data_IF_314995197595
#
_entry.id   IF_314995197595
#
_cell.length_a   1.000
_cell.length_b   1.000
_cell.length_c   1.000
_cell.angle_alpha   90.00
_cell.angle_beta   90.00
_cell.angle_gamma   90.00
#
_symmetry.space_group_name_H-M   'P 1'
#
loop_
_entity.id
_entity.type
_entity.pdbx_description
1 polymer ?
#
# COMPACT_ATOMS: atom_id res chain seq x y z
N UNK A 1 45.46 27.49 20.55
CA UNK A 1 44.98 26.55 20.38
C UNK A 1 43.50 26.54 19.94
N UNK A 2 43.28 26.02 18.71
CA UNK A 2 42.33 25.73 17.52
C UNK A 2 40.78 25.33 18.40
N UNK A 3 40.08 26.56 19.06
CA UNK A 3 38.77 26.39 19.74
C UNK A 3 37.51 25.40 19.08
N UNK A 4 37.03 24.10 19.03
CA UNK A 4 36.36 23.31 18.38
C UNK A 4 34.92 24.12 18.30
N UNK A 5 34.69 23.95 17.38
CA UNK A 5 33.66 24.89 16.47
C UNK A 5 32.46 24.01 16.54
N UNK A 6 31.37 24.71 16.25
CA UNK A 6 30.09 23.99 16.48
C UNK A 6 29.74 22.88 15.76
N UNK A 7 30.27 23.34 14.46
CA UNK A 7 30.48 22.39 13.61
C UNK A 7 30.96 20.91 13.44
N UNK A 8 32.55 21.21 14.42
CA UNK A 8 33.11 20.07 14.86
C UNK A 8 32.39 19.33 15.64
N UNK A 9 31.27 20.16 16.60
CA UNK A 9 30.56 19.31 17.55
C UNK A 9 29.74 18.36 16.99
N UNK A 10 29.19 19.48 16.18
CA UNK A 10 27.69 18.29 15.46
C UNK A 10 28.40 17.34 14.30
N UNK A 11 29.13 17.43 13.14
CA UNK A 11 30.02 16.43 12.36
C UNK A 11 30.65 15.41 13.09
N UNK A 12 31.49 15.80 14.24
CA UNK A 12 32.48 14.44 14.47
C UNK A 12 32.28 14.00 15.79
N UNK A 13 32.17 14.82 17.04
CA UNK A 13 32.00 14.24 18.55
C UNK A 13 30.79 14.18 18.69
N UNK A 14 29.63 14.76 18.80
CA UNK A 14 28.06 14.24 18.56
C UNK A 14 27.71 13.23 18.51
N UNK A 15 27.76 12.67 16.73
CA UNK A 15 27.36 11.49 16.20
C UNK A 15 28.60 10.30 16.59
N UNK A 16 29.48 10.60 17.63
CA UNK A 16 30.51 9.52 17.57
C UNK A 16 29.58 9.21 19.17
N UNK A 17 29.65 9.78 20.20
CA UNK A 17 29.12 9.72 20.99
C UNK A 17 27.07 9.17 20.95
N UNK A 18 26.67 9.58 20.20
CA UNK A 18 25.16 9.30 19.69
C UNK A 18 25.32 7.90 19.25
N UNK A 19 25.82 6.97 18.90
CA UNK A 19 26.14 5.61 18.46
C UNK A 19 26.51 5.45 19.32
N UNK A 20 27.37 5.44 20.74
CA UNK A 20 27.24 4.69 21.88
C UNK A 20 26.86 4.72 22.49
N UNK A 21 25.96 5.48 22.48
CA UNK A 21 24.63 5.74 23.41
C UNK A 21 23.59 4.83 22.85
N UNK A 22 23.34 5.20 21.73
CA UNK A 22 22.31 4.19 20.83
C UNK A 22 22.86 2.56 21.30
N UNK A 23 24.24 2.08 21.08
CA UNK A 23 24.66 0.81 21.47
C UNK A 23 24.27 0.36 22.65
N UNK A 24 24.64 1.03 23.84
CA UNK A 24 24.03 1.15 25.17
C UNK A 24 22.71 0.81 25.28
N UNK A 25 21.98 1.62 24.54
CA UNK A 25 20.77 1.55 25.02
C UNK A 25 19.98 0.21 24.37
N UNK A 26 20.40 -0.09 23.20
CA UNK A 26 19.72 -1.39 22.76
C UNK A 26 20.34 -2.79 23.36
N UNK A 27 21.43 -2.58 24.01
CA UNK A 27 21.73 -3.71 24.69
C UNK A 27 22.46 -4.72 24.15
N UNK A 28 22.99 -5.60 24.45
CA UNK A 28 23.77 -6.55 23.84
C UNK A 28 23.48 -6.95 23.09
N UNK A 29 23.54 -7.44 21.39
CA UNK A 29 23.50 -7.71 20.48
C UNK A 29 23.56 -9.39 20.85
N UNK A 30 23.25 -10.19 20.54
CA UNK A 30 23.18 -11.82 20.39
C UNK A 30 23.77 -12.17 19.19
N UNK A 31 24.80 -12.99 19.19
CA UNK A 31 25.60 -13.76 19.97
C UNK A 31 26.51 -13.21 20.92
N UNK A 32 26.38 -13.47 22.14
CA UNK A 32 26.97 -11.98 23.57
C UNK A 32 28.53 -12.25 23.54
N UNK A 33 29.35 -12.04 22.39
CA UNK A 33 30.11 -12.45 22.03
C UNK A 33 31.35 -11.66 20.64
N UNK A 34 30.29 -11.37 20.17
CA UNK A 34 30.77 -10.72 18.62
C UNK A 34 30.69 -9.33 18.24
N UNK A 35 29.99 -8.92 19.34
CA UNK A 35 29.64 -7.14 19.43
C UNK A 35 30.85 -6.55 19.26
N UNK A 36 31.01 -5.49 18.32
CA UNK A 36 32.03 -4.41 18.73
C UNK A 36 31.42 -3.63 20.22
N UNK A 37 33.16 -4.04 21.23
CA UNK A 37 32.50 -3.54 22.26
C UNK A 37 33.11 -2.24 22.38
N UNK A 38 32.13 -1.24 23.27
CA UNK A 38 32.17 0.62 23.28
C UNK A 38 33.46 0.54 23.83
N UNK A 39 34.43 1.15 23.38
CA UNK A 39 35.88 1.71 23.72
C UNK A 39 35.28 3.10 24.84
N UNK A 40 35.42 3.30 26.01
CA UNK A 40 35.38 4.29 26.62
C UNK A 40 36.14 5.53 26.56
N UNK A 41 37.61 4.91 26.59
CA UNK A 41 38.40 5.94 25.97
C UNK A 41 38.19 7.20 25.10
N UNK A 42 38.22 6.97 23.83
CA UNK A 42 37.06 7.83 23.05
C UNK A 42 36.12 8.60 23.21
N UNK A 43 35.34 7.91 24.00
CA UNK A 43 33.57 8.41 24.23
C UNK A 43 34.05 9.54 25.25
N UNK A 44 35.36 9.33 26.60
CA UNK A 44 35.55 10.08 27.49
C UNK A 44 36.48 11.47 27.00
N UNK A 45 37.08 11.07 26.20
CA UNK A 45 38.25 11.92 25.43
C UNK A 45 36.85 13.21 24.77
N UNK A 46 36.25 12.61 24.00
CA UNK A 46 34.87 13.27 23.05
C UNK A 46 33.90 14.43 24.16
N UNK A 47 33.32 14.00 25.13
CA UNK A 47 32.95 14.34 26.05
C UNK A 47 33.92 15.73 26.89
N UNK A 48 34.54 15.00 27.14
CA UNK A 48 35.78 16.46 27.88
C UNK A 48 36.03 17.16 27.55
N UNK A 49 36.32 17.18 25.96
CA UNK A 49 36.55 18.01 24.84
C UNK A 49 35.39 18.96 24.55
N UNK A 50 34.17 18.10 24.59
CA UNK A 50 32.66 19.29 24.08
C UNK A 50 32.75 20.40 25.35
N UNK A 51 32.88 19.73 26.51
CA UNK A 51 32.19 20.26 28.07
C UNK A 51 34.24 21.48 28.00
N UNK A 52 35.00 20.98 27.72
CA UNK A 52 36.46 21.87 28.16
C UNK A 52 35.93 23.29 26.97
N UNK A 53 35.24 23.19 25.37
CA UNK A 53 35.10 24.01 24.43
C UNK A 53 34.13 24.65 24.63
N UNK A 54 32.88 24.81 26.02
CA UNK A 54 31.80 25.49 26.33
C UNK A 54 30.49 24.55 25.59
N UNK A 55 30.55 23.70 25.18
CA UNK A 55 29.66 22.53 24.31
C UNK A 55 28.88 22.13 25.37
N UNK A 56 29.07 22.02 26.64
CA UNK A 56 28.59 21.24 27.99
C UNK A 56 26.54 21.74 27.70
N UNK A 57 26.54 22.62 27.54
CA UNK A 57 24.37 22.94 27.60
C UNK A 57 24.35 21.85 26.18
N UNK A 58 25.07 22.10 24.98
CA UNK A 58 24.32 21.54 24.02
C UNK A 58 24.67 19.92 23.29
N UNK A 59 25.48 19.67 24.79
CA UNK A 59 25.85 18.28 24.83
C UNK A 59 24.68 17.50 25.68
N UNK A 60 24.39 18.15 27.06
CA UNK A 60 23.54 17.54 27.57
C UNK A 60 22.04 17.67 26.38
N UNK A 61 21.43 18.75 26.47
CA UNK A 61 19.87 18.74 25.52
C UNK A 61 20.38 17.92 24.16
N UNK A 62 21.05 17.76 24.09
CA UNK A 62 21.10 16.47 22.44
C UNK A 62 21.55 15.11 23.46
N UNK A 63 21.90 15.09 24.27
CA UNK A 63 21.71 13.57 25.48
C UNK A 63 20.81 13.07 25.78
N UNK A 64 19.85 14.75 26.26
CA UNK A 64 18.35 14.18 26.92
C UNK A 64 17.03 14.15 26.20
N UNK A 65 17.31 14.82 24.97
CA UNK A 65 16.79 14.38 23.27
C UNK A 65 16.90 13.86 22.79
N UNK A 66 18.23 12.91 22.86
CA UNK A 66 18.11 11.96 22.16
C UNK A 66 17.60 10.20 22.52
N UNK A 67 18.05 10.45 24.46
CA UNK A 67 17.28 9.21 25.61
C UNK A 67 15.92 9.65 25.29
N UNK A 68 15.19 10.53 25.39
CA UNK A 68 14.07 10.21 25.36
C UNK A 68 13.14 10.33 23.92
N UNK A 69 13.80 10.30 23.15
CA UNK A 69 13.60 10.09 21.40
C UNK A 69 13.21 8.85 21.95
N UNK A 70 14.63 7.92 22.17
CA UNK A 70 14.63 6.63 22.26
C UNK A 70 13.38 5.58 23.07
N UNK A 71 13.23 6.29 24.66
CA UNK A 71 12.05 5.66 25.11
C UNK A 71 10.72 5.85 24.26
N UNK A 72 10.39 7.29 23.86
CA UNK A 72 9.40 7.42 23.18
C UNK A 72 9.02 6.03 22.32
N UNK A 73 10.27 6.44 21.51
CA UNK A 73 9.69 5.22 20.34
C UNK A 73 9.62 3.54 21.14
N UNK A 74 10.16 3.30 21.98
CA UNK A 74 10.53 2.04 22.48
C UNK A 74 8.81 1.83 22.95
N UNK A 75 8.51 2.85 23.70
CA UNK A 75 7.19 3.01 24.52
C UNK A 75 6.04 2.82 23.75
N UNK A 76 6.16 3.64 22.36
CA UNK A 76 5.64 3.27 21.35
C UNK A 76 5.51 2.05 20.58
N UNK A 77 6.73 1.20 20.30
CA UNK A 77 7.01 -0.28 19.32
C UNK A 77 6.24 -1.15 20.59
N UNK A 78 6.45 -1.32 22.42
CA UNK A 78 6.01 -1.80 23.19
C UNK A 78 4.03 -1.58 23.06
N UNK A 79 3.88 -0.72 23.44
CA UNK A 79 2.20 0.14 23.39
C UNK A 79 1.81 -0.97 21.86
N UNK A 80 2.25 -0.71 20.88
CA UNK A 80 2.52 -1.43 19.29
C UNK A 80 1.87 -2.48 19.53
N UNK A 81 3.35 -3.32 19.55
CA UNK A 81 3.05 -4.99 20.32
C UNK A 81 2.34 -5.41 21.18
N UNK A 82 2.48 -4.90 22.54
CA UNK A 82 1.30 -4.98 23.76
C UNK A 82 -0.22 -4.98 23.27
N UNK A 83 -0.88 -3.76 22.74
CA UNK A 83 -2.05 -3.01 22.79
C UNK A 83 -2.93 -4.15 21.63
N UNK A 84 -1.92 -4.35 19.87
CA UNK A 84 -2.33 -5.15 19.33
C UNK A 84 -2.19 -6.72 19.97
N UNK A 85 -1.21 -6.92 20.43
CA UNK A 85 -0.61 -8.53 20.76
C UNK A 85 -1.73 -8.99 21.44
N UNK A 86 -2.14 -8.40 22.46
CA UNK A 86 -3.36 -8.45 23.61
C UNK A 86 -5.04 -8.19 23.38
N UNK A 87 -5.53 -7.57 22.63
CA UNK A 87 -6.36 -6.69 22.62
C UNK A 87 -7.32 -7.65 21.56
N UNK A 88 -6.39 -7.39 20.20
CA UNK A 88 -6.97 -7.49 18.87
C UNK A 88 -5.74 -8.40 18.07
N UNK A 89 -6.45 -9.71 17.94
CA UNK A 89 -5.74 -10.48 16.76
C UNK A 89 -5.47 -10.04 15.20
N UNK A 90 -4.67 -9.17 14.84
CA UNK A 90 -5.02 -8.35 14.08
C UNK A 90 -3.90 -7.19 14.09
N UNK A 91 -3.50 -6.96 13.07
CA UNK A 91 -2.65 -5.28 12.83
C UNK A 91 -3.22 -4.14 12.71
N UNK A 92 -2.85 -3.00 13.36
CA UNK A 92 -3.21 -1.92 13.54
C UNK A 92 -3.30 -1.33 12.48
N UNK A 93 -2.89 -1.65 11.15
CA UNK A 93 -3.29 -1.53 9.76
C UNK A 93 -4.49 -2.10 9.00
N UNK A 94 -4.52 -2.96 9.61
CA UNK A 94 -6.21 -3.58 9.34
C UNK A 94 -7.33 -3.37 10.02
N UNK A 95 -6.88 -2.56 11.10
CA UNK A 95 -7.71 -1.77 12.00
C UNK A 95 -8.37 -0.77 11.40
N UNK A 96 -7.17 -0.04 11.26
CA UNK A 96 -7.32 1.60 10.29
C UNK A 96 -7.94 1.51 9.19
N UNK A 97 -7.91 0.45 8.68
CA UNK A 97 -8.52 -0.13 6.95
C UNK A 97 -9.74 -0.85 6.79
N UNK A 98 -10.16 -1.60 7.88
CA UNK A 98 -11.61 -1.95 8.13
C UNK A 98 -12.25 -0.61 8.81
N UNK A 99 -12.13 0.54 9.98
CA UNK A 99 -12.64 1.25 10.02
C UNK A 99 -12.90 2.34 8.96
N UNK A 100 -11.73 2.78 8.08
CA UNK A 100 -12.12 3.58 6.72
C UNK A 100 -12.90 2.86 5.81
N UNK A 101 -13.20 1.57 5.39
CA UNK A 101 -13.80 0.72 4.77
C UNK A 101 -15.68 1.34 5.40
N UNK A 102 -15.76 0.61 6.72
CA UNK A 102 -16.86 0.71 7.67
C UNK A 102 -17.00 1.86 7.21
N UNK A 103 -16.54 3.20 7.54
CA UNK A 103 -16.78 4.58 7.98
C UNK A 103 -17.33 5.48 6.36
N UNK A 104 -16.29 5.57 5.68
CA UNK A 104 -16.27 6.20 4.52
C UNK A 104 -16.39 5.23 2.83
N UNK A 105 -16.25 3.90 2.68
CA UNK A 105 -16.65 2.82 1.85
C UNK A 105 -17.81 2.33 1.65
N UNK A 106 -18.28 1.91 2.85
CA UNK A 106 -19.39 1.06 2.93
C UNK A 106 -20.61 2.02 2.45
N UNK A 107 -20.97 3.40 3.14
CA UNK A 107 -21.81 4.05 2.88
C UNK A 107 -22.13 4.90 1.15
N UNK A 108 -20.75 4.83 0.53
CA UNK A 108 -20.99 5.22 -0.70
C UNK A 108 -20.71 4.34 -1.67
N UNK A 109 -20.58 2.91 -1.33
CA UNK A 109 -20.36 1.71 -2.21
C UNK A 109 -21.01 1.52 -3.39
N UNK A 110 -22.75 1.79 -3.03
CA UNK A 110 -23.72 1.27 -3.68
C UNK A 110 -24.01 2.35 -4.84
N UNK A 111 -23.39 3.34 -4.12
CA UNK A 111 -23.48 4.39 -5.19
C UNK A 111 -22.46 4.70 -6.30
N UNK A 112 -21.86 4.13 -5.30
CA UNK A 112 -20.49 4.09 -6.51
C UNK A 112 -20.76 3.05 -8.03
N UNK A 113 -21.07 1.79 -7.39
CA UNK A 113 -21.29 0.49 -8.18
C UNK A 113 -22.06 1.08 -9.09
N UNK A 114 -23.31 1.52 -8.93
CA UNK A 114 -24.23 2.24 -9.47
C UNK A 114 -23.74 3.21 -10.95
N UNK A 115 -22.56 3.82 -10.31
CA UNK A 115 -22.48 4.91 -11.24
C UNK A 115 -21.28 4.47 -12.03
N UNK A 116 -20.68 3.46 -11.90
CA UNK A 116 -20.01 2.60 -12.49
C UNK A 116 -20.47 1.49 -13.63
N UNK A 117 -21.60 1.29 -13.22
CA UNK A 117 -22.64 0.19 -14.10
C UNK A 117 -22.76 1.23 -15.09
N UNK A 118 -23.40 2.79 -14.77
CA UNK A 118 -24.27 3.37 -15.15
C UNK A 118 -23.13 4.12 -16.79
N UNK A 119 -21.83 4.31 -16.29
CA UNK A 119 -21.34 5.08 -17.25
C UNK A 119 -20.84 4.30 -18.26
N UNK A 120 -20.48 3.12 -18.04
CA UNK A 120 -19.65 1.68 -18.28
C UNK A 120 -20.80 1.66 -19.54
N UNK A 121 -22.47 1.41 -19.09
CA UNK A 121 -23.29 1.03 -20.21
C UNK A 121 -24.00 2.13 -21.10
N UNK A 122 -24.04 3.32 -20.58
CA UNK A 122 -24.56 4.24 -21.09
C UNK A 122 -23.86 4.89 -21.83
N UNK A 123 -22.53 5.61 -21.13
CA UNK A 123 -21.39 6.65 -21.91
C UNK A 123 -20.37 6.01 -21.75
N UNK A 124 -19.97 5.22 -22.76
CA UNK A 124 -18.51 4.35 -22.99
C UNK A 124 -17.67 5.47 -23.40
N UNK A 125 -16.47 5.10 -22.08
CA UNK A 125 -15.34 6.45 -22.74
C UNK A 125 -15.49 7.67 -21.79
N UNK A 126 -16.82 8.41 -21.23
CA UNK A 126 -16.75 9.42 -20.86
C UNK A 126 -15.61 9.48 -19.27
N UNK A 127 -15.14 8.38 -19.16
CA UNK A 127 -14.04 8.00 -17.81
C UNK A 127 -13.37 7.32 -18.49
N UNK A 128 -11.81 7.42 -18.30
CA UNK A 128 -10.44 6.91 -18.98
C UNK A 128 -10.90 5.33 -18.42
N UNK A 129 -10.69 4.61 -19.24
CA UNK A 129 -10.76 2.94 -18.32
C UNK A 129 -9.53 2.47 -17.43
N UNK A 130 -8.50 3.04 -17.62
CA UNK A 130 -7.82 2.60 -16.46
C UNK A 130 -8.04 3.28 -15.10
N UNK A 131 -8.62 5.12 -15.05
CA UNK A 131 -9.22 5.35 -13.96
C UNK A 131 -10.53 4.28 -13.51
N UNK A 132 -11.49 4.19 -14.26
CA UNK A 132 -12.26 3.21 -13.71
C UNK A 132 -11.70 1.62 -13.02
N UNK A 133 -10.61 0.88 -13.70
CA UNK A 133 -9.91 0.11 -13.32
C UNK A 133 -8.89 -0.02 -12.25
N UNK A 134 -7.91 1.05 -11.80
CA UNK A 134 -7.40 1.34 -11.18
C UNK A 134 -8.65 1.67 -9.88
N UNK A 135 -9.49 2.66 -9.81
CA UNK A 135 -10.63 2.58 -8.75
C UNK A 135 -11.06 0.94 -7.77
N UNK A 136 -11.43 -0.13 -9.44
CA UNK A 136 -12.03 -1.09 -9.02
C UNK A 136 -10.61 -1.96 -8.26
N UNK A 137 -9.58 -1.90 -8.91
CA UNK A 137 -8.52 -2.90 -8.17
C UNK A 137 -8.39 -2.48 -6.54
N UNK A 138 -8.18 -0.74 -6.85
CA UNK A 138 -8.15 -0.58 -5.15
C UNK A 138 -8.92 -0.61 -4.54
N UNK A 139 -10.56 -0.63 -4.72
CA UNK A 139 -11.44 -0.85 -3.97
C UNK A 139 -11.39 -2.46 -3.40
N UNK A 140 -10.86 -3.63 -4.50
CA UNK A 140 -10.60 -5.16 -4.48
C UNK A 140 -9.59 -5.14 -3.25
N UNK A 141 -8.06 -4.57 -3.17
CA UNK A 141 -7.29 -4.35 -2.67
C UNK A 141 -7.73 -3.78 -1.40
N UNK A 142 -8.63 -2.87 -0.76
CA UNK A 142 -8.71 -2.62 0.42
C UNK A 142 -9.75 -3.42 1.00
N UNK A 143 -11.10 -3.77 0.43
CA UNK A 143 -11.68 -5.29 0.71
C UNK A 143 -12.23 -6.21 -0.27
N UNK A 144 -11.24 -7.42 -0.26
CA UNK A 144 -12.20 -8.41 -1.15
C UNK A 144 -13.86 -8.65 -1.32
N UNK A 145 -14.25 -8.77 0.20
CA UNK A 145 -15.79 -8.80 0.11
C UNK A 145 -16.36 -7.85 -0.86
N UNK A 146 -16.01 -6.51 -1.58
CA UNK A 146 -16.29 -6.14 -2.29
C UNK A 146 -16.97 -6.59 -3.76
N UNK A 147 -16.05 -7.44 -4.15
CA UNK A 147 -15.98 -8.16 -5.01
C UNK A 147 -17.17 -9.41 -5.35
N UNK A 148 -17.09 -10.27 -4.05
CA UNK A 148 -18.41 -10.96 -3.90
C UNK A 148 -19.63 -10.18 -4.13
N UNK A 149 -19.56 -8.85 -3.52
CA UNK A 149 -21.07 -8.19 -3.43
C UNK A 149 -21.37 -7.40 -5.02
N UNK A 150 -20.64 -7.25 -5.54
CA UNK A 150 -20.09 -6.68 -6.85
C UNK A 150 -19.54 -7.43 -7.77
N UNK A 151 -19.81 -8.96 -8.37
CA UNK A 151 -19.27 -9.94 -9.53
C UNK A 151 -18.89 -8.89 -10.45
N UNK A 152 -20.49 -8.94 -11.05
CA UNK A 152 -20.61 -8.34 -12.52
C UNK A 152 -19.68 -6.94 -12.89
N UNK A 153 -19.25 -6.18 -11.66
CA UNK A 153 -18.73 -4.96 -11.73
C UNK A 153 -17.03 -5.44 -11.51
N UNK A 154 -16.60 -5.93 -10.64
CA UNK A 154 -15.29 -6.50 -10.50
C UNK A 154 -14.27 -7.54 -11.80
N UNK A 155 -15.28 -8.43 -12.13
CA UNK A 155 -15.05 -8.99 -13.48
C UNK A 155 -14.54 -8.66 -14.71
N UNK A 156 -15.18 -7.32 -14.68
CA UNK A 156 -14.80 -6.55 -16.01
C UNK A 156 -13.45 -6.16 -15.87
N UNK A 157 -12.80 -5.96 -14.69
CA UNK A 157 -11.64 -4.71 -14.37
C UNK A 157 -10.68 -6.14 -14.17
N UNK A 158 -11.02 -7.31 -13.30
CA UNK A 158 -10.06 -7.27 -12.57
C UNK A 158 -9.79 -9.19 -13.60
N UNK A 159 -8.72 -9.73 -13.75
CA UNK A 159 -9.88 -11.02 -14.46
C UNK A 159 -9.50 -11.95 -13.35
N UNK A 160 -10.27 -13.15 -13.59
CA UNK A 160 -10.07 -14.23 -12.36
C UNK A 160 -10.70 -14.16 -10.91
N UNK A 161 -11.22 -12.79 -10.73
CA UNK A 161 -11.90 -12.31 -9.33
C UNK A 161 -13.37 -13.15 -9.38
N UNK A 162 -13.98 -13.53 -9.94
CA UNK A 162 -15.21 -14.53 -10.00
C UNK A 162 -14.17 -16.07 -9.42
N UNK A 163 -15.19 -17.01 -8.71
CA UNK A 163 -14.37 -18.27 -8.50
C UNK A 163 -14.75 -19.20 -10.09
N UNK A 164 -13.92 -20.04 -10.43
CA UNK A 164 -13.62 -21.03 -11.73
C UNK A 164 -15.44 -21.60 -11.49
N UNK A 165 -16.03 -21.59 -12.67
CA UNK A 165 -17.08 -21.62 -12.93
C UNK A 165 -18.06 -22.98 -12.27
N UNK A 166 -18.83 -23.49 -11.64
CA UNK A 166 -19.27 -24.63 -11.28
C UNK A 166 -19.91 -25.54 -12.07
N UNK A 167 -19.49 -26.74 -11.61
CA UNK A 167 -20.41 -27.45 -12.91
C UNK A 167 -22.04 -27.51 -13.27
N UNK A 168 -22.62 -27.41 -12.08
CA UNK A 168 -24.16 -26.83 -12.04
C UNK A 168 -24.39 -25.78 -12.47
N UNK A 169 -23.16 -24.63 -13.25
CA UNK A 169 -23.61 -23.30 -13.26
C UNK A 169 -23.67 -23.30 -14.69
N UNK A 170 -23.40 -24.44 -15.41
CA UNK A 170 -23.00 -24.99 -16.84
C UNK A 170 -24.23 -24.77 -17.51
N UNK A 171 -25.44 -25.46 -17.27
CA UNK A 171 -26.97 -25.64 -17.90
C UNK A 171 -27.12 -24.15 -18.10
N UNK A 172 -27.13 -23.02 -16.50
CA UNK A 172 -27.90 -21.68 -16.80
C UNK A 172 -27.14 -21.16 -17.96
N UNK A 173 -26.07 -21.52 -18.25
CA UNK A 173 -24.79 -20.28 -19.01
C UNK A 173 -24.94 -20.89 -20.40
N UNK A 174 -25.50 -22.31 -21.18
CA UNK A 174 -25.47 -22.79 -21.91
C UNK A 174 -27.39 -22.06 -22.64
N UNK A 175 -28.30 -22.13 -21.26
CA UNK A 175 -29.20 -21.87 -22.18
C UNK A 175 -29.53 -20.12 -22.31
N UNK A 176 -28.43 -18.97 -21.65
CA UNK A 176 -28.30 -17.62 -21.65
C UNK A 176 -27.68 -17.37 -23.48
N UNK A 177 -26.68 -18.34 -23.73
CA UNK A 177 -26.06 -18.32 -24.86
C UNK A 177 -27.16 -18.66 -25.42
N UNK A 178 -27.55 -19.52 -25.54
CA UNK A 178 -28.55 -20.37 -26.97
C UNK A 178 -29.56 -19.32 -26.72
N UNK A 179 -30.35 -18.12 -26.11
CA UNK A 179 -31.14 -16.78 -26.09
C UNK A 179 -30.94 -15.91 -26.88
N UNK A 180 -29.25 -15.76 -26.25
CA UNK A 180 -28.41 -14.51 -27.15
C UNK A 180 -28.24 -14.71 -28.58
N UNK A 181 -27.82 -15.83 -28.71
CA UNK A 181 -28.07 -16.67 -30.31
C UNK A 181 -28.82 -16.79 -30.66
N UNK A 182 -29.98 -16.88 -30.60
CA UNK A 182 -31.57 -16.72 -31.18
C UNK A 182 -31.70 -15.22 -31.15
N UNK A 183 -31.53 -14.63 -30.05
CA UNK A 183 -31.31 -13.09 -30.01
C UNK A 183 -30.80 -12.33 -31.79
N UNK A 184 -29.88 -12.66 -31.27
CA UNK A 184 -28.79 -12.11 -32.44
C UNK A 184 -29.25 -12.56 -34.01
N UNK A 185 -29.87 -13.94 -34.05
CA UNK A 185 -29.88 -14.51 -35.35
C UNK A 185 -31.23 -14.16 -35.46
N UNK A 186 -32.50 -13.65 -34.77
CA UNK A 186 -33.49 -12.96 -35.06
C UNK A 186 -33.12 -11.42 -35.50
N UNK A 187 -32.16 -10.97 -34.96
CA UNK A 187 -31.58 -9.30 -35.44
C UNK A 187 -30.90 -9.43 -36.71
N UNK A 188 -30.18 -10.27 -37.17
CA UNK A 188 -28.92 -10.73 -38.37
C UNK A 188 -29.93 -11.31 -39.34
N UNK A 189 -30.86 -12.15 -39.18
CA UNK A 189 -32.13 -12.65 -39.82
C UNK A 189 -33.28 -11.19 -40.81
N UNK A 190 -33.06 -10.05 -39.74
CA UNK A 190 -33.93 -9.08 -40.15
C UNK A 190 -33.22 -7.73 -40.61
N UNK A 191 -31.98 -8.17 -40.47
CA UNK A 191 -30.82 -7.39 -41.35
C UNK A 191 -30.88 -7.77 -42.56
N UNK A 192 -31.84 -7.09 -43.86
CA UNK A 192 -31.44 -7.71 -45.27
C UNK A 192 -29.67 -7.59 -45.77
N UNK A 193 -29.68 -8.94 -46.07
CA UNK A 193 -28.23 -9.24 -46.91
C UNK A 193 -27.71 -7.78 -48.09
N UNK A 194 -26.82 -7.03 -47.55
CA UNK A 194 -26.73 -6.39 -47.56
C UNK A 194 -24.99 -6.00 -47.40
N UNK A 195 -24.50 -7.13 -47.31
CA UNK A 195 -23.21 -7.32 -47.01
C UNK A 195 -22.26 -6.43 -48.06
N UNK A 196 -21.53 -5.69 -47.90
CA UNK A 196 -20.59 -5.45 -49.36
C UNK A 196 -19.66 -6.45 -48.82
N UNK A 197 -19.07 -6.99 -49.57
CA UNK A 197 -18.38 -7.55 -50.14
C UNK A 197 -16.90 -6.59 -50.23
N UNK A 198 -16.34 -6.36 -49.57
CA UNK A 198 -14.88 -5.99 -50.14
C UNK A 198 -14.04 -6.44 -51.10
N UNK A 199 -14.23 -5.67 -52.60
CA UNK A 199 -13.81 -5.99 -53.59
C UNK A 199 -12.31 -5.77 -53.03
N UNK A 200 -11.45 -6.42 -53.28
CA UNK A 200 -10.17 -6.03 -53.25
C UNK A 200 -9.49 -6.42 -54.69
N UNK A 201 -9.94 -5.45 -55.57
CA UNK A 201 -9.71 -5.41 -56.93
C UNK A 201 -7.46 -5.19 -56.74
N UNK A 202 -7.12 -6.48 -57.43
CA UNK A 202 -5.48 -6.52 -57.67
C UNK A 202 -5.62 -5.78 -58.65
N UNK A 203 -4.93 -4.36 -58.42
CA UNK A 203 -3.86 -3.59 -59.55
C UNK A 203 -2.54 -3.31 -59.20
N UNK A 204 -1.82 -4.35 -59.38
CA UNK A 204 -0.45 -5.02 -59.77
C UNK A 204 -0.20 -5.10 -61.57
N UNK A 205 1.10 -4.35 -62.25
CA UNK A 205 1.71 -3.90 -63.90
C UNK A 205 0.19 -3.46 -64.40
N UNK A 206 0.71 -2.22 -65.03
CA UNK A 206 1.78 -1.55 -65.28
C UNK A 206 2.28 -0.12 -65.59
#
# INVERSE_FOLDING_TARGET
MTGMTIEDYRNTYWPQLQVAVDRLLQGPQPPYHTGRVIEFEPMYSAAYKCVCQQHSEALYNDLMSHVHKHFLKVAMEMQNKVYVSTKLSSDLRTELQNLFCKSVIDPVIEKLMVMVKQTTERTPFSIAPHVLASLVKSLHNLNPEYAQRYPQVFAGYIPGVLPAMREHELSSYINETQELQASLRQSWVSSSPRGKKRCLDEEMHT
#
